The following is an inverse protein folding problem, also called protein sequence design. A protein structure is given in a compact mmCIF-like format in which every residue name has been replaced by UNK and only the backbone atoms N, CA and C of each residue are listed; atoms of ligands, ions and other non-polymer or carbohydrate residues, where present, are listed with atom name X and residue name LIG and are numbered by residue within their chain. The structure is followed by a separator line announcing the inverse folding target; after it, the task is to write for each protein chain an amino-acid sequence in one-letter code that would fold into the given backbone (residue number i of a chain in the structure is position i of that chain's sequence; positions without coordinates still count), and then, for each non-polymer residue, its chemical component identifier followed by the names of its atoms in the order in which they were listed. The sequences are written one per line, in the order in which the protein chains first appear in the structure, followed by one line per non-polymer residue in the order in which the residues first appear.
data_IF_763369165887
#
_entry.id   IF_763369165887
#
_cell.length_a   1.000
_cell.length_b   1.000
_cell.length_c   1.000
_cell.angle_alpha   90.00
_cell.angle_beta   90.00
_cell.angle_gamma   90.00
#
_symmetry.space_group_name_H-M   'P 1'
#
loop_
_entity.id
_entity.type
_entity.pdbx_description
1 polymer ?
#
# COMPACT_ATOMS: atom_id res chain seq x y z
N UNK A 1 -0.50 -2.57 12.69
CA UNK A 1 0.27 -2.85 12.84
C UNK A 1 1.26 -1.97 14.32
N UNK A 2 1.58 -2.80 15.17
CA UNK A 2 2.32 -2.30 16.40
C UNK A 2 3.81 -1.73 15.68
N UNK A 3 4.47 -2.46 14.83
CA UNK A 3 5.67 -2.25 14.71
C UNK A 3 5.95 -1.21 12.87
N UNK A 4 4.34 -0.71 12.49
CA UNK A 4 4.46 0.13 11.38
C UNK A 4 3.23 0.60 11.07
N UNK A 5 2.66 1.22 9.94
CA UNK A 5 1.85 1.59 9.21
C UNK A 5 1.78 1.73 7.83
N UNK A 6 0.66 1.48 7.32
CA UNK A 6 0.04 1.59 5.99
C UNK A 6 -0.46 2.84 5.27
N UNK A 7 -0.46 3.34 4.52
CA UNK A 7 -1.88 4.47 3.48
C UNK A 7 -1.81 4.29 2.34
N UNK A 8 -3.38 4.42 2.17
CA UNK A 8 -3.93 4.53 1.17
C UNK A 8 -4.49 5.53 0.87
N UNK A 9 -4.39 6.56 -0.67
CA UNK A 9 -5.29 7.76 -0.38
C UNK A 9 -5.27 7.77 -2.12
N UNK A 10 -6.45 8.71 -2.47
CA UNK A 10 -6.40 9.12 -3.71
C UNK A 10 -5.72 10.01 -4.04
N UNK A 11 -5.06 10.68 -5.00
CA UNK A 11 -4.45 11.38 -5.32
C UNK A 11 -5.63 12.40 -5.62
N UNK A 12 -4.88 13.82 -5.51
CA UNK A 12 -5.78 14.83 -5.64
C UNK A 12 -5.32 15.94 -6.91
N UNK A 13 -4.88 14.98 -8.28
CA UNK A 13 -4.10 16.23 -9.45
C UNK A 13 -4.12 14.59 -10.64
N UNK A 14 -4.65 13.58 -10.11
CA UNK A 14 -4.29 12.65 -10.41
C UNK A 14 -5.41 11.30 -10.58
N UNK A 15 -6.18 10.41 -11.56
CA UNK A 15 -6.94 9.25 -11.29
C UNK A 15 -6.38 8.28 -10.33
N UNK A 16 -5.26 8.19 -9.45
CA UNK A 16 -4.24 7.21 -8.96
C UNK A 16 -4.53 7.04 -7.57
N UNK A 17 -4.65 5.89 -6.96
CA UNK A 17 -4.36 5.99 -5.12
C UNK A 17 -2.75 6.03 -5.22
N UNK A 18 -2.98 6.28 -4.19
CA UNK A 18 -1.48 6.44 -3.74
C UNK A 18 -0.91 6.05 -2.72
N UNK A 19 -0.02 4.82 -2.37
CA UNK A 19 0.54 3.78 -1.28
C UNK A 19 1.69 4.40 -0.75
N UNK A 20 1.77 4.42 0.95
CA UNK A 20 3.32 4.38 1.54
C UNK A 20 2.92 2.89 2.79
N UNK A 21 3.76 2.48 2.38
CA UNK A 21 4.32 1.37 3.79
C UNK A 21 5.16 1.62 4.57
N UNK A 22 5.50 1.57 6.18
CA UNK A 22 6.36 1.92 6.42
C UNK A 22 6.36 0.57 7.93
N UNK A 23 7.78 0.30 7.81
CA UNK A 23 7.89 -0.91 8.99
C UNK A 23 9.61 -0.72 9.44
N UNK A 24 9.70 -0.86 11.09
CA UNK A 24 10.38 -0.90 11.67
C UNK A 24 11.77 -2.13 11.23
N UNK A 25 11.14 -2.62 10.71
CA UNK A 25 11.99 -3.28 10.00
C UNK A 25 11.16 -4.15 8.92
N UNK A 26 12.92 -4.65 7.39
CA UNK A 26 12.36 -5.37 6.80
C UNK A 26 11.43 -5.93 6.45
N UNK A 27 10.95 -7.38 7.70
CA UNK A 27 10.08 -8.34 7.88
C UNK A 27 8.85 -7.31 8.09
N UNK A 28 8.43 -6.51 8.98
CA UNK A 28 7.69 -6.10 8.91
C UNK A 28 7.01 -5.25 7.99
N UNK A 29 7.76 -3.88 7.28
CA UNK A 29 7.44 -3.84 5.89
C UNK A 29 7.14 -4.30 5.27
N UNK A 30 7.09 -6.12 4.85
CA UNK A 30 6.82 -6.60 3.98
C UNK A 30 5.99 -7.20 4.53
N UNK A 31 5.58 -7.82 5.54
CA UNK A 31 4.25 -8.25 5.79
C UNK A 31 2.58 -7.02 5.72
N UNK A 32 3.62 -5.61 6.16
CA UNK A 32 1.88 -4.43 6.37
C UNK A 32 2.11 -4.53 4.77
N UNK A 33 2.69 -4.77 3.61
CA UNK A 33 2.71 -4.58 2.54
C UNK A 33 1.42 -5.18 1.79
N UNK A 34 1.80 -6.70 2.18
CA UNK A 34 1.38 -7.80 1.86
C UNK A 34 -0.33 -7.98 2.03
N UNK A 35 -0.29 -7.57 3.43
CA UNK A 35 -1.85 -7.36 4.53
C UNK A 35 -2.65 -6.46 3.90
N UNK A 36 -2.13 -4.57 3.03
CA UNK A 36 -3.04 -3.95 2.90
C UNK A 36 -3.00 -4.48 1.67
N UNK A 37 -2.52 -4.50 0.74
CA UNK A 37 -2.48 -5.29 -0.86
C UNK A 37 -3.60 -6.27 -0.75
N UNK A 38 -3.84 -7.52 0.16
CA UNK A 38 -4.77 -8.14 0.13
C UNK A 38 -5.97 -7.71 0.62
N UNK A 39 -6.15 -6.67 1.81
CA UNK A 39 -7.39 -5.67 1.77
C UNK A 39 -7.62 -5.02 0.43
N UNK A 40 -6.83 -4.73 0.05
CA UNK A 40 -7.13 -3.49 -1.31
C UNK A 40 -8.00 -4.44 -2.63
N UNK A 41 -7.30 -5.61 -2.84
CA UNK A 41 -7.95 -6.23 -3.56
C UNK A 41 -9.29 -6.96 -3.14
N UNK A 42 -9.80 -7.03 -1.78
CA UNK A 42 -10.97 -7.18 -1.72
C UNK A 42 -11.99 -6.28 -2.16
N UNK A 43 -11.69 -4.99 -2.38
CA UNK A 43 -12.28 -4.16 -2.73
C UNK A 43 -12.27 -3.94 -3.70
N UNK A 44 -11.20 -3.49 -4.79
CA UNK A 44 -10.80 -3.36 -6.46
C UNK A 44 -9.63 -4.57 -7.13
N UNK A 45 -10.44 -5.64 -6.96
CA UNK A 45 -9.73 -6.92 -7.24
C UNK A 45 -9.21 -7.01 -9.04
N UNK A 46 -9.55 -5.83 -9.52
CA UNK A 46 -9.01 -5.43 -10.73
C UNK A 46 -7.99 -3.73 -10.67
N UNK A 47 -7.41 -3.96 -9.46
CA UNK A 47 -6.61 -2.76 -8.70
C UNK A 47 -5.01 -3.08 -9.82
N UNK A 48 -4.46 -2.56 -10.64
CA UNK A 48 -3.05 -2.73 -11.21
C UNK A 48 -2.29 -1.59 -10.59
N UNK A 49 -1.02 -2.59 -9.84
CA UNK A 49 -0.44 -2.01 -9.23
C UNK A 49 1.06 -1.82 -9.86
N UNK A 50 0.90 -0.37 -9.91
CA UNK A 50 2.14 0.51 -11.26
C UNK A 50 3.74 0.42 -10.08
N UNK A 51 4.85 0.63 -10.64
CA UNK A 51 5.92 0.90 -9.78
C UNK A 51 6.30 2.18 -9.47
N UNK A 52 6.77 2.25 -8.14
CA UNK A 52 6.57 3.45 -7.73
C UNK A 52 7.66 4.60 -8.80
N UNK A 53 7.49 5.79 -8.57
CA UNK A 53 8.19 6.74 -9.45
C UNK A 53 9.40 7.09 -8.36
N UNK A 54 10.01 6.28 -8.23
CA UNK A 54 11.75 7.03 -7.75
C UNK A 54 12.29 7.64 -8.71
#
# INVERSE_FOLDING_TARGET
WPDGFGLIRASNTTPVLVLRFEGQTPEALARIEADMLALLRRVKPDAQLGASAH
#
